data_IF_194235992603
#
_entry.id   IF_194235992603
#
_cell.length_a   1.000
_cell.length_b   1.000
_cell.length_c   1.000
_cell.angle_alpha   90.00
_cell.angle_beta   90.00
_cell.angle_gamma   90.00
#
_symmetry.space_group_name_H-M   'P 1'
#
loop_
_entity.id
_entity.type
_entity.pdbx_description
1 polymer ?
#
# COMPACT_ATOMS: atom_id res chain seq x y z
N UNK A 1 -4.45 -20.85 -20.72
CA UNK A 1 -3.81 -19.38 -20.61
C UNK A 1 -3.02 -19.77 -19.81
N UNK A 2 -1.88 -19.02 -20.73
CA UNK A 2 -0.11 -18.87 -19.89
C UNK A 2 -0.18 -17.78 -18.90
N UNK A 3 0.14 -17.94 -17.30
CA UNK A 3 0.32 -17.10 -16.42
C UNK A 3 1.09 -15.63 -16.85
N UNK A 4 2.49 -15.69 -17.33
CA UNK A 4 2.71 -14.68 -18.12
C UNK A 4 2.24 -13.70 -18.43
N UNK A 5 1.22 -14.13 -19.65
CA UNK A 5 0.58 -13.21 -20.43
C UNK A 5 -0.38 -12.44 -19.55
N UNK A 6 -1.10 -13.55 -18.74
CA UNK A 6 -2.44 -12.87 -17.90
C UNK A 6 -1.36 -11.69 -16.40
N UNK A 7 -0.19 -12.19 -16.10
CA UNK A 7 0.70 -10.85 -15.57
C UNK A 7 0.92 -9.63 -16.50
N UNK A 8 1.43 -9.44 -17.33
CA UNK A 8 1.39 -8.79 -18.37
C UNK A 8 0.23 -8.11 -18.76
N UNK A 9 -1.06 -8.43 -19.15
CA UNK A 9 -2.63 -8.01 -19.59
C UNK A 9 -2.98 -7.20 -18.04
N UNK A 10 -2.40 -7.62 -16.89
CA UNK A 10 -2.68 -7.57 -15.26
C UNK A 10 -2.08 -5.90 -15.11
N UNK A 11 -0.80 -5.88 -15.46
CA UNK A 11 0.22 -4.54 -15.46
C UNK A 11 -0.27 -3.85 -16.68
N UNK A 12 -0.55 -4.22 -17.72
CA UNK A 12 -1.11 -3.12 -18.56
C UNK A 12 -2.29 -2.36 -18.55
N UNK A 13 -3.31 -3.31 -17.93
CA UNK A 13 -4.72 -2.75 -17.42
C UNK A 13 -4.76 -1.65 -16.32
N UNK A 14 -3.73 -1.92 -15.22
CA UNK A 14 -2.98 -1.10 -14.03
C UNK A 14 -2.93 0.27 -14.23
N UNK A 15 -2.04 0.19 -15.65
CA UNK A 15 -1.16 1.13 -15.68
C UNK A 15 -2.05 2.14 -16.96
N UNK A 16 -3.08 1.64 -17.46
CA UNK A 16 -4.22 2.27 -18.10
C UNK A 16 -5.20 3.09 -17.25
N UNK A 17 -5.02 2.97 -16.53
CA UNK A 17 -6.51 3.30 -15.65
C UNK A 17 -5.85 4.58 -14.67
N UNK A 18 -6.39 5.82 -14.94
CA UNK A 18 -5.63 7.01 -14.07
C UNK A 18 -5.85 6.81 -12.86
N UNK A 19 -5.28 7.60 -11.95
CA UNK A 19 -4.67 7.26 -10.51
C UNK A 19 -6.45 7.05 -9.60
N UNK A 20 -7.43 8.24 -10.36
CA UNK A 20 -8.62 8.92 -9.73
C UNK A 20 -9.61 7.01 -10.02
N UNK A 21 -9.39 6.58 -10.91
CA UNK A 21 -9.99 5.43 -11.59
C UNK A 21 -9.33 4.09 -10.80
N UNK A 22 -8.72 4.07 -9.89
CA UNK A 22 -7.77 2.66 -9.86
C UNK A 22 -9.27 2.49 -8.44
N UNK A 23 -9.23 1.05 -8.65
CA UNK A 23 -10.09 0.47 -6.96
C UNK A 23 -9.44 1.21 -5.77
N UNK A 24 -8.12 0.45 -5.95
CA UNK A 24 -7.43 0.93 -4.31
C UNK A 24 -7.64 2.52 -4.06
N UNK A 25 -7.62 2.89 -5.04
CA UNK A 25 -7.68 5.01 -5.03
C UNK A 25 -8.79 5.23 -4.60
N UNK A 26 -9.58 5.07 -5.03
CA UNK A 26 -11.27 5.12 -4.97
C UNK A 26 -11.57 4.77 -3.89
N UNK A 27 -11.37 3.07 -3.02
CA UNK A 27 -11.74 2.20 -1.88
C UNK A 27 -10.38 2.71 -0.69
N UNK A 28 -10.24 3.36 0.19
CA UNK A 28 -9.40 2.72 0.95
C UNK A 28 -9.01 1.94 1.82
N UNK A 29 -10.66 1.01 1.96
CA UNK A 29 -10.81 0.28 2.85
C UNK A 29 -10.56 -1.18 1.94
N UNK A 30 -10.75 -1.03 0.53
CA UNK A 30 -10.01 -2.49 -0.20
C UNK A 30 -8.54 -2.53 -0.28
N UNK A 31 -8.29 -1.16 -0.50
CA UNK A 31 -6.66 -0.86 -0.74
C UNK A 31 -5.96 -1.22 0.59
N UNK A 32 -6.63 -1.08 1.69
CA UNK A 32 -5.77 -1.55 3.08
C UNK A 32 -6.41 -3.45 3.62
N UNK A 33 -7.38 -3.77 3.19
CA UNK A 33 -7.73 -4.94 2.91
C UNK A 33 -6.79 -5.86 2.05
N UNK A 34 -6.88 -5.67 1.08
CA UNK A 34 -5.88 -5.94 -0.14
C UNK A 34 -4.25 -5.91 0.42
N UNK A 35 -3.78 -4.70 1.02
CA UNK A 35 -2.69 -4.48 1.57
C UNK A 35 -2.57 -5.56 2.38
N UNK A 36 -3.06 -5.66 3.43
CA UNK A 36 -2.79 -6.60 4.24
C UNK A 36 -2.98 -8.28 3.95
N UNK A 37 -3.62 -8.85 2.99
CA UNK A 37 -3.90 -9.67 2.84
C UNK A 37 -2.95 -10.22 2.33
N UNK A 38 -2.53 -9.65 1.14
CA UNK A 38 -1.05 -9.29 0.27
C UNK A 38 0.33 -9.54 1.56
N UNK A 39 0.58 -8.53 2.46
CA UNK A 39 1.81 -9.05 3.28
C UNK A 39 1.62 -10.20 4.68
N UNK A 40 0.02 -10.79 4.62
CA UNK A 40 0.15 -11.94 4.86
C UNK A 40 0.60 -13.78 4.31
N UNK A 41 0.26 -13.32 3.18
CA UNK A 41 0.43 -14.24 2.33
C UNK A 41 2.04 -14.54 2.10
N UNK A 42 3.52 -13.32 2.45
CA UNK A 42 4.84 -13.67 2.41
C UNK A 42 4.68 -14.04 3.91
N UNK A 43 5.97 -14.94 3.98
CA UNK A 43 6.62 -15.43 5.08
C UNK A 43 7.34 -14.12 5.96
N UNK A 44 7.27 -14.48 7.46
CA UNK A 44 7.54 -13.31 8.34
C UNK A 44 9.03 -12.87 7.75
N UNK A 45 9.56 -13.56 7.34
CA UNK A 45 11.26 -13.81 7.11
C UNK A 45 11.70 -12.62 6.28
N UNK A 46 10.57 -13.23 4.69
CA UNK A 46 10.59 -12.46 3.19
C UNK A 46 9.98 -11.29 3.27
N UNK A 47 9.12 -10.66 4.12
CA UNK A 47 8.69 -9.46 4.45
C UNK A 47 9.47 -8.15 4.04
N UNK A 48 9.20 -7.39 3.23
CA UNK A 48 9.70 -6.30 2.78
C UNK A 48 10.89 -5.75 3.95
N UNK A 49 9.74 -5.54 5.20
CA UNK A 49 10.13 -4.83 6.05
C UNK A 49 11.31 -5.63 6.97
N UNK A 50 11.04 -6.98 7.24
CA UNK A 50 11.85 -7.60 7.78
C UNK A 50 13.40 -7.88 7.18
N UNK A 51 13.44 -7.88 5.59
CA UNK A 51 14.09 -7.66 4.24
C UNK A 51 15.49 -6.83 4.75
N UNK A 52 14.75 -5.28 4.72
CA UNK A 52 15.04 -4.26 4.69
C UNK A 52 14.87 -3.00 5.54
N UNK A 53 15.74 -3.20 6.75
CA UNK A 53 15.62 -2.26 8.05
C UNK A 53 15.27 -0.86 7.78
N UNK A 54 16.26 -0.06 6.57
CA UNK A 54 16.23 1.03 6.12
C UNK A 54 15.04 1.30 5.58
N UNK A 55 14.31 0.60 4.80
CA UNK A 55 12.93 0.72 4.35
C UNK A 55 11.89 0.72 5.62
N UNK A 56 12.07 -0.25 6.20
CA UNK A 56 10.87 -0.45 7.60
C UNK A 56 11.21 1.06 8.29
N UNK A 57 12.25 1.30 8.75
CA UNK A 57 12.20 3.03 8.89
C UNK A 57 12.02 4.07 8.64
N UNK A 58 11.96 4.11 7.10
CA UNK A 58 11.26 5.08 6.38
C UNK A 58 9.78 4.92 6.38
N UNK A 59 9.60 3.96 6.20
CA UNK A 59 8.33 4.05 6.43
C UNK A 59 7.46 3.85 7.87
N UNK A 60 7.83 3.67 8.48
CA UNK A 60 7.83 4.01 10.14
C UNK A 60 8.00 5.60 10.50
N UNK A 61 8.49 6.07 9.95
CA UNK A 61 8.62 7.64 9.75
C UNK A 61 7.35 8.35 9.26
N UNK A 62 7.39 7.46 7.75
CA UNK A 62 5.90 8.61 7.26
C UNK A 62 5.26 8.13 7.43
N UNK A 63 4.52 7.24 8.43
CA UNK A 63 3.67 6.51 9.02
C UNK A 63 2.85 7.90 10.15
N UNK A 64 4.07 7.81 11.27
CA UNK A 64 4.21 8.35 12.22
C UNK A 64 4.10 9.93 12.01
N UNK A 65 4.75 10.81 10.94
CA UNK A 65 4.65 11.67 10.56
C UNK A 65 3.18 12.33 10.47
N UNK A 66 2.48 11.59 8.83
CA UNK A 66 1.16 11.47 8.93
C UNK A 66 -0.05 11.11 10.37
N UNK A 67 0.31 10.56 10.93
CA UNK A 67 -0.69 10.39 12.32
C UNK A 67 -0.25 11.77 13.22
N UNK A 68 0.66 12.42 13.21
CA UNK A 68 1.30 13.17 14.15
C UNK A 68 0.50 15.17 13.42
N UNK A 69 0.65 14.68 11.91
CA UNK A 69 -0.23 15.84 11.17
C UNK A 69 -1.95 15.16 11.41
N UNK A 70 -1.95 14.45 11.59
CA UNK A 70 -3.59 14.42 11.63
C UNK A 70 -4.18 14.52 12.91
N UNK A 71 -3.30 14.38 13.88
CA UNK A 71 -2.98 14.84 15.07
C UNK A 71 -3.70 15.78 15.82
N UNK A 72 -2.47 16.84 15.00
CA UNK A 72 -2.36 18.30 14.88
C UNK A 72 -3.70 18.94 14.55
N UNK A 73 -4.46 18.40 13.48
CA UNK A 73 -5.19 18.71 12.08
C UNK A 73 -6.63 18.62 13.60
N UNK A 74 -6.70 17.78 14.15
CA UNK A 74 -7.76 16.89 15.14
C UNK A 74 -8.04 18.05 15.61
N UNK A 75 -6.66 18.51 16.64
CA UNK A 75 -6.48 19.25 17.96
C UNK A 75 -7.21 21.15 17.51
N UNK A 76 -6.74 21.50 16.06
CA UNK A 76 -6.89 23.08 15.82
C UNK A 76 -8.42 22.73 15.43
N UNK A 77 -9.44 21.83 14.85
CA UNK A 77 -10.29 21.87 14.33
C UNK A 77 -11.61 21.27 15.93
N UNK A 78 -10.80 21.43 16.88
CA UNK A 78 -12.13 21.17 18.34
C UNK A 78 -12.01 22.42 19.24
#
# INVERSE_FOLDING_TARGET
MDASKQREIARKRGANVPHEKRSFAQDRALAADAGRKGGRAVAPQARSFSANRDLASEAGRKGGRAAQSERRRRLREA
#
